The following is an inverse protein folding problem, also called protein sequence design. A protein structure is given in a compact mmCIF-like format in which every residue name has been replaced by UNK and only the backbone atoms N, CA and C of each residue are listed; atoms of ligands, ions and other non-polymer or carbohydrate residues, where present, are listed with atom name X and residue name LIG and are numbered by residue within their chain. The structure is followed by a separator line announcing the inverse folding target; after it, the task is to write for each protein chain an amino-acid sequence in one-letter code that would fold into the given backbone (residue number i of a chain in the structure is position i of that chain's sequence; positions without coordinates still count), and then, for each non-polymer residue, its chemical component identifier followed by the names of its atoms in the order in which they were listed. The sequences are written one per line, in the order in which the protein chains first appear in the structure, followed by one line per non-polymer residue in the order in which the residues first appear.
data_IF_534546850744
#
_entry.id   IF_534546850744
#
_cell.length_a   1.000
_cell.length_b   1.000
_cell.length_c   1.000
_cell.angle_alpha   90.00
_cell.angle_beta   90.00
_cell.angle_gamma   90.00
#
_symmetry.space_group_name_H-M   'P 1'
#
loop_
_entity.id
_entity.type
_entity.pdbx_description
1 polymer ?
#
# COMPACT_ATOMS: atom_id res chain seq x y z
N UNK A 1 24.78 -53.42 29.72
CA UNK A 1 24.16 -53.74 28.71
C UNK A 1 25.56 -53.23 27.50
N UNK A 2 25.97 -54.28 26.91
CA UNK A 2 26.81 -54.22 25.78
C UNK A 2 25.68 -53.53 24.82
N UNK A 3 27.16 -52.48 24.66
CA UNK A 3 26.69 -51.95 23.25
C UNK A 3 27.16 -52.86 21.81
N UNK A 4 26.65 -52.95 21.43
CA UNK A 4 26.96 -53.42 19.54
C UNK A 4 27.63 -52.05 18.89
N UNK A 5 28.76 -52.35 18.41
CA UNK A 5 29.41 -51.97 17.25
C UNK A 5 29.37 -51.88 16.58
N UNK A 6 29.47 -51.36 15.13
CA UNK A 6 29.88 -51.73 13.53
C UNK A 6 31.50 -52.08 13.55
N UNK A 7 31.72 -52.31 12.13
CA UNK A 7 33.08 -53.02 11.92
C UNK A 7 34.04 -51.57 11.65
N UNK A 8 33.19 -50.60 12.13
CA UNK A 8 33.96 -49.49 12.08
C UNK A 8 34.55 -48.34 13.53
N UNK A 9 33.95 -49.33 14.27
CA UNK A 9 33.46 -48.33 16.18
C UNK A 9 32.51 -47.47 16.25
N UNK A 10 31.44 -47.55 15.09
CA UNK A 10 30.18 -46.74 15.40
C UNK A 10 29.01 -47.50 15.98
N UNK A 11 28.48 -47.17 17.63
CA UNK A 11 27.45 -47.80 18.04
C UNK A 11 25.98 -47.58 17.10
N UNK A 12 26.04 -48.78 16.95
CA UNK A 12 24.60 -49.56 16.09
C UNK A 12 23.20 -49.14 16.24
N UNK A 13 23.00 -47.50 17.64
CA UNK A 13 21.78 -47.13 18.31
C UNK A 13 21.33 -46.04 17.75
N UNK A 14 22.44 -45.54 16.66
CA UNK A 14 22.63 -44.08 15.65
C UNK A 14 21.87 -44.28 14.52
N UNK A 15 21.43 -45.17 14.34
CA UNK A 15 20.72 -45.73 12.55
C UNK A 15 19.36 -45.65 12.40
N UNK A 16 18.80 -44.53 13.44
CA UNK A 16 17.39 -44.75 13.43
C UNK A 16 16.64 -42.73 13.78
N UNK A 17 18.24 -41.94 13.73
CA UNK A 17 17.94 -40.65 13.62
C UNK A 17 18.08 -40.54 12.00
N UNK A 18 17.04 -40.99 10.94
CA UNK A 18 17.07 -39.70 10.29
C UNK A 18 16.64 -38.47 9.91
N UNK A 19 18.00 -37.96 10.70
CA UNK A 19 17.89 -36.13 10.67
C UNK A 19 16.59 -35.89 9.44
N UNK A 20 15.71 -35.63 9.88
CA UNK A 20 15.26 -34.37 8.59
C UNK A 20 15.52 -33.28 8.88
N UNK A 21 16.48 -33.27 8.24
CA UNK A 21 16.88 -31.65 7.83
C UNK A 21 15.84 -30.65 7.10
N UNK A 22 15.77 -29.63 7.94
CA UNK A 22 14.26 -28.89 7.68
C UNK A 22 14.53 -28.51 6.34
N UNK A 23 13.97 -28.31 5.47
CA UNK A 23 14.25 -28.61 3.91
C UNK A 23 14.32 -27.02 3.98
N UNK A 24 15.38 -26.58 4.05
CA UNK A 24 15.83 -25.06 4.27
C UNK A 24 15.94 -24.43 2.82
N UNK A 25 14.52 -24.77 1.80
CA UNK A 25 14.90 -24.57 0.46
C UNK A 25 13.25 -24.67 -0.44
N UNK A 26 12.21 -25.01 0.21
CA UNK A 26 10.94 -24.11 0.27
C UNK A 26 10.63 -23.10 0.17
N UNK A 27 10.87 -22.27 -0.99
CA UNK A 27 10.32 -21.36 -1.17
C UNK A 27 8.53 -21.27 -0.78
N UNK A 28 8.21 -20.83 0.56
CA UNK A 28 6.80 -20.53 0.49
C UNK A 28 5.85 -20.46 -0.50
N UNK A 29 5.18 -22.29 -1.23
CA UNK A 29 4.53 -21.88 -2.15
C UNK A 29 3.06 -20.91 -1.58
N UNK A 30 3.05 -20.23 -2.40
CA UNK A 30 1.90 -19.25 -2.29
C UNK A 30 1.02 -20.44 -2.07
N UNK A 31 0.02 -20.08 -1.03
CA UNK A 31 -1.38 -20.57 -0.69
C UNK A 31 -2.35 -20.82 -2.23
N UNK A 32 -2.96 -21.78 -2.30
CA UNK A 32 -3.48 -21.88 -3.62
C UNK A 32 -4.80 -21.11 -3.22
N UNK A 33 -4.90 -19.66 -3.79
CA UNK A 33 -5.90 -18.60 -3.78
C UNK A 33 -6.94 -19.16 -4.65
N UNK A 34 -8.26 -19.51 -3.58
CA UNK A 34 -9.50 -19.52 -4.79
C UNK A 34 -10.26 -17.93 -4.65
N UNK A 35 -11.16 -17.64 -5.80
CA UNK A 35 -11.67 -16.61 -5.26
C UNK A 35 -13.21 -17.35 -4.78
N UNK A 36 -13.82 -16.13 -3.72
CA UNK A 36 -15.12 -16.49 -2.86
C UNK A 36 -16.38 -16.57 -4.10
N UNK A 37 -17.08 -17.41 -4.13
CA UNK A 37 -18.12 -17.22 -4.80
C UNK A 37 -18.96 -16.51 -4.87
N UNK A 38 -18.34 -15.09 -4.94
CA UNK A 38 -19.07 -14.03 -5.10
C UNK A 38 -19.24 -13.22 -6.02
N UNK A 39 -20.51 -13.14 -6.92
CA UNK A 39 -20.75 -12.36 -8.39
C UNK A 39 -19.95 -10.79 -8.42
N UNK A 40 -19.37 -10.35 -7.20
CA UNK A 40 -19.09 -9.26 -7.27
C UNK A 40 -17.68 -8.77 -7.56
N UNK A 41 -17.07 -9.82 -7.85
CA UNK A 41 -15.62 -9.84 -8.15
C UNK A 41 -15.54 -9.44 -9.48
N UNK A 42 -16.20 -10.41 -10.46
CA UNK A 42 -16.34 -10.11 -12.01
C UNK A 42 -16.89 -8.25 -12.22
N UNK A 43 -18.09 -8.27 -12.00
CA UNK A 43 -18.93 -7.16 -11.76
C UNK A 43 -17.80 -5.82 -11.38
N UNK A 44 -17.03 -5.87 -10.68
CA UNK A 44 -16.45 -4.56 -9.96
C UNK A 44 -14.94 -4.28 -11.09
N UNK A 45 -14.91 -5.38 -12.04
CA UNK A 45 -13.81 -4.98 -12.99
C UNK A 45 -14.53 -4.09 -13.94
N UNK A 46 -15.27 -3.98 -14.43
CA UNK A 46 -16.18 -3.65 -14.90
C UNK A 46 -16.18 -1.80 -15.00
N UNK A 47 -16.07 -1.74 -13.34
CA UNK A 47 -16.24 -0.46 -12.93
C UNK A 47 -14.63 0.44 -13.01
N UNK A 48 -13.49 -0.65 -13.31
CA UNK A 48 -12.13 -0.33 -12.98
C UNK A 48 -11.69 -0.72 -14.26
N UNK A 49 -11.96 -0.15 -15.87
CA UNK A 49 -11.76 -1.21 -16.62
C UNK A 49 -9.96 -0.83 -17.12
N UNK A 50 -9.61 0.50 -17.03
CA UNK A 50 -8.09 0.43 -17.19
C UNK A 50 -6.97 -0.39 -16.18
N UNK A 51 -7.19 -0.17 -14.89
CA UNK A 51 -6.84 -0.67 -14.27
C UNK A 51 -6.71 -2.59 -14.17
N UNK A 52 -7.70 -3.19 -14.84
CA UNK A 52 -7.61 -4.92 -15.30
C UNK A 52 -7.16 -4.98 -16.50
N UNK A 53 -6.79 -3.73 -17.37
CA UNK A 53 -6.43 -4.49 -18.85
C UNK A 53 -4.72 -4.70 -18.21
N UNK A 54 -4.85 -5.82 -19.98
CA UNK A 54 -3.59 -6.41 -19.73
C UNK A 54 -2.61 -5.37 -19.70
N UNK A 55 -1.45 -6.01 -19.85
CA UNK A 55 0.14 -4.92 -20.47
C UNK A 55 0.59 -5.41 -21.96
N UNK A 56 0.65 -4.56 -22.84
CA UNK A 56 1.17 -3.96 -23.82
C UNK A 56 2.15 -4.82 -24.26
N UNK A 57 2.51 -5.81 -24.75
CA UNK A 57 3.75 -6.86 -25.15
C UNK A 57 4.98 -5.71 -25.66
N UNK A 58 4.75 -4.84 -26.26
CA UNK A 58 5.77 -4.04 -26.63
C UNK A 58 6.14 -2.91 -25.49
N UNK A 59 5.95 -2.78 -23.99
CA UNK A 59 5.98 -2.18 -22.61
C UNK A 59 7.05 -2.20 -22.51
N UNK A 60 7.79 -1.00 -22.02
CA UNK A 60 8.42 -1.15 -20.94
C UNK A 60 8.81 -0.55 -19.47
N UNK A 61 9.68 -0.61 -18.74
CA UNK A 61 9.21 -0.22 -17.14
C UNK A 61 9.05 1.69 -17.35
N UNK A 62 9.05 2.18 -18.16
CA UNK A 62 9.16 3.46 -18.07
C UNK A 62 7.22 3.73 -18.33
N UNK A 63 6.59 2.37 -19.05
CA UNK A 63 5.40 2.76 -19.49
C UNK A 63 4.50 2.46 -17.98
N UNK A 64 5.23 1.85 -17.30
CA UNK A 64 4.26 1.89 -15.91
C UNK A 64 5.03 2.83 -15.03
N UNK A 65 5.29 3.76 -14.83
CA UNK A 65 5.72 5.06 -14.59
C UNK A 65 6.76 4.78 -13.14
N UNK A 66 7.29 5.37 -12.74
CA UNK A 66 8.53 6.03 -11.39
C UNK A 66 7.12 6.07 -10.43
N UNK A 67 7.03 5.46 -9.24
CA UNK A 67 6.58 5.83 -7.87
C UNK A 67 7.68 6.08 -7.04
N UNK A 68 7.76 6.96 -6.19
CA UNK A 68 7.98 7.70 -5.28
C UNK A 68 7.43 7.72 -3.58
N UNK A 69 8.34 6.52 -2.42
CA UNK A 69 7.59 6.45 -1.66
C UNK A 69 8.55 7.16 -0.12
N UNK A 70 8.04 8.30 -0.02
CA UNK A 70 8.64 8.91 1.50
C UNK A 70 7.99 8.61 3.01
N UNK A 71 8.95 8.57 3.69
CA UNK A 71 8.31 8.45 5.02
C UNK A 71 9.72 7.74 6.01
N UNK A 72 9.58 6.53 6.78
CA UNK A 72 10.19 5.75 7.02
C UNK A 72 11.43 6.21 8.33
N UNK A 73 11.02 7.15 9.17
CA UNK A 73 11.78 7.75 10.15
C UNK A 73 12.36 6.56 11.20
N UNK A 74 13.86 7.16 11.79
CA UNK A 74 14.04 5.90 12.57
C UNK A 74 13.32 5.41 13.39
N UNK A 75 13.00 4.05 13.21
CA UNK A 75 12.63 3.51 13.64
C UNK A 75 11.39 2.23 12.87
N UNK A 76 10.90 3.20 11.88
CA UNK A 76 9.59 2.88 11.35
C UNK A 76 9.79 2.76 9.88
N UNK A 77 11.09 2.51 9.27
CA UNK A 77 11.56 1.80 8.05
C UNK A 77 10.40 1.19 7.68
N UNK A 78 10.13 0.33 8.12
CA UNK A 78 9.30 -1.10 7.68
C UNK A 78 8.07 -0.59 7.02
N UNK A 79 7.36 0.53 7.17
CA UNK A 79 6.01 1.16 6.65
C UNK A 79 6.46 1.59 5.33
N UNK A 80 7.71 1.92 4.81
CA UNK A 80 7.96 2.40 3.68
C UNK A 80 8.11 1.26 2.49
N UNK A 81 8.82 0.23 3.63
CA UNK A 81 9.34 -1.47 2.75
C UNK A 81 8.08 -1.99 2.30
N UNK A 82 6.68 -2.05 3.23
CA UNK A 82 5.46 -2.38 2.83
C UNK A 82 4.65 -1.91 2.00
N UNK A 83 4.70 -0.52 2.06
CA UNK A 83 4.35 0.37 0.99
C UNK A 83 5.12 0.04 -0.74
N UNK A 84 6.26 0.35 -0.12
CA UNK A 84 6.75 -0.23 -1.71
C UNK A 84 6.97 -1.72 -1.89
N UNK A 85 6.99 -2.54 -1.39
CA UNK A 85 6.55 -4.05 -1.35
C UNK A 85 5.27 -3.90 -2.55
N UNK A 86 4.14 -3.48 -1.88
CA UNK A 86 2.70 -3.22 -2.52
C UNK A 86 3.45 -3.01 -3.56
N UNK A 87 3.67 -1.32 -3.93
CA UNK A 87 3.80 -0.90 -5.54
C UNK A 87 4.43 -1.84 -6.40
N UNK A 88 5.14 -2.21 -6.41
CA UNK A 88 6.15 -3.13 -7.02
C UNK A 88 5.20 -4.41 -7.28
N UNK A 89 4.53 -4.92 -6.71
CA UNK A 89 3.49 -6.17 -6.62
C UNK A 89 2.30 -5.35 -7.48
N UNK A 90 2.25 -4.40 -7.30
CA UNK A 90 0.64 -3.39 -8.43
C UNK A 90 1.06 -3.23 -9.66
N UNK A 91 2.36 -3.14 -10.28
CA UNK A 91 3.02 -3.37 -11.22
C UNK A 91 3.89 -1.45 -11.29
N UNK A 92 4.32 -1.20 -10.73
CA UNK A 92 5.03 0.24 -10.70
C UNK A 92 6.06 -0.03 -11.70
N UNK A 93 6.67 0.62 -12.98
CA UNK A 93 7.81 -0.01 -13.21
C UNK A 93 8.85 0.41 -12.87
N UNK A 94 9.04 1.36 -11.88
CA UNK A 94 10.05 1.27 -10.96
C UNK A 94 9.56 2.31 -9.46
N UNK A 95 10.04 1.78 -8.34
CA UNK A 95 9.48 2.11 -7.16
C UNK A 95 11.10 2.47 -6.41
N UNK A 96 11.13 3.89 -5.83
CA UNK A 96 11.73 4.50 -4.83
C UNK A 96 11.44 4.47 -3.45
N UNK A 97 12.03 3.74 -2.63
CA UNK A 97 11.51 4.04 -1.30
C UNK A 97 12.89 4.72 -0.81
N UNK A 98 11.95 5.86 -0.16
CA UNK A 98 12.68 7.23 0.37
C UNK A 98 12.76 7.48 1.99
N UNK A 99 13.28 7.65 3.06
CA UNK A 99 13.60 7.02 4.31
C UNK A 99 13.75 8.93 4.62
N UNK A 100 13.51 9.10 5.56
CA UNK A 100 13.12 10.61 6.64
C UNK A 100 14.80 10.06 7.63
N UNK A 101 15.45 10.09 7.00
CA UNK A 101 16.58 9.69 7.72
C UNK A 101 18.01 10.34 7.24
N UNK A 102 19.12 10.81 7.69
CA UNK A 102 20.67 11.23 7.13
C UNK A 102 21.25 10.11 6.34
N UNK A 103 20.80 8.84 6.99
CA UNK A 103 21.59 7.98 6.19
C UNK A 103 20.59 6.85 5.69
N UNK A 104 21.12 6.02 4.58
CA UNK A 104 19.69 4.62 4.23
C UNK A 104 19.98 3.69 5.74
N UNK A 105 18.27 3.23 5.96
CA UNK A 105 18.64 2.42 7.15
C UNK A 105 19.32 0.70 6.46
N UNK A 106 19.51 0.52 5.51
CA UNK A 106 20.08 -0.60 4.88
C UNK A 106 20.49 -0.31 3.40
N UNK A 107 21.31 -1.37 2.87
CA UNK A 107 21.94 -1.13 1.50
C UNK A 107 21.11 -1.89 0.62
N UNK A 108 20.07 -2.51 1.16
CA UNK A 108 18.83 -3.44 0.13
C UNK A 108 17.97 -3.79 1.07
N UNK A 109 16.56 -4.00 0.27
CA UNK A 109 16.19 -5.04 0.86
C UNK A 109 16.44 -6.37 0.15
N UNK A 110 16.50 -7.47 1.31
CA UNK A 110 17.07 -8.25 0.58
C UNK A 110 16.02 -9.06 -0.03
N UNK A 111 14.66 -9.20 0.07
CA UNK A 111 13.63 -9.80 -0.47
C UNK A 111 13.04 -9.21 -1.37
N UNK A 112 13.03 -7.72 -1.83
CA UNK A 112 12.62 -6.91 -3.34
C UNK A 112 14.21 -6.17 -3.48
N UNK A 113 14.88 -6.61 -4.17
CA UNK A 113 15.96 -5.96 -5.00
C UNK A 113 15.74 -5.27 -6.12
N UNK A 114 14.95 -5.07 -5.94
CA UNK A 114 14.22 -4.72 -7.09
C UNK A 114 13.47 -2.86 -7.17
N UNK A 115 14.00 -2.70 -5.61
CA UNK A 115 13.74 -1.40 -4.66
C UNK A 115 14.10 -1.11 -4.58
N UNK A 116 14.67 0.38 -4.97
CA UNK A 116 15.67 1.56 -5.19
C UNK A 116 15.11 2.24 -3.80
N UNK A 117 16.58 2.59 -3.23
CA UNK A 117 16.56 2.99 -1.93
C UNK A 117 17.01 4.49 -1.88
N UNK A 118 17.31 5.69 -1.20
CA UNK A 118 17.53 6.90 -1.09
C UNK A 118 16.81 7.58 0.27
N UNK A 119 17.71 8.54 0.70
CA UNK A 119 16.91 9.44 1.66
C UNK A 119 16.04 10.14 0.92
N UNK A 120 15.06 10.80 1.79
CA UNK A 120 14.15 11.40 1.52
C UNK A 120 14.46 12.72 0.56
N UNK A 121 15.73 13.41 1.60
CA UNK A 121 16.39 14.75 0.65
C UNK A 121 16.59 14.49 -0.61
N UNK A 122 17.22 12.98 -1.11
CA UNK A 122 18.32 13.07 -2.17
C UNK A 122 16.65 12.60 -3.28
N UNK A 123 15.68 11.93 -2.95
CA UNK A 123 14.56 11.34 -3.42
C UNK A 123 13.82 12.35 -4.14
N UNK A 124 13.44 13.63 -3.36
CA UNK A 124 13.02 14.83 -3.47
C UNK A 124 13.63 16.04 -4.67
N UNK A 125 15.07 15.61 -4.97
CA UNK A 125 15.91 16.21 -5.77
C UNK A 125 15.40 15.53 -7.68
N UNK A 126 14.65 14.44 -7.21
CA UNK A 126 14.07 13.77 -8.80
C UNK A 126 13.40 13.77 -9.61
N UNK A 127 13.22 14.12 -10.73
CA UNK A 127 12.67 14.58 -11.53
C UNK A 127 11.68 13.71 -12.70
N UNK A 128 11.70 12.56 -12.45
CA UNK A 128 11.51 11.23 -13.43
C UNK A 128 10.34 10.59 -12.57
N UNK A 129 9.62 11.21 -11.59
CA UNK A 129 8.56 10.84 -10.96
C UNK A 129 7.28 11.07 -11.16
N UNK A 130 6.52 9.57 -11.16
CA UNK A 130 5.11 9.54 -11.74
C UNK A 130 4.22 9.76 -10.99
N UNK A 131 4.74 9.26 -9.74
CA UNK A 131 3.87 9.83 -8.36
C UNK A 131 4.47 10.02 -7.36
N UNK A 132 3.64 10.12 -6.18
CA UNK A 132 4.36 10.40 -5.06
C UNK A 132 3.19 9.88 -3.92
N UNK A 133 3.64 9.29 -2.63
CA UNK A 133 3.36 8.56 -1.94
C UNK A 133 4.24 9.50 -0.59
N UNK A 134 3.52 9.85 0.18
CA UNK A 134 4.31 10.73 1.12
C UNK A 134 3.44 10.56 2.66
N UNK A 135 3.93 10.24 3.82
CA UNK A 135 3.77 9.70 5.22
C UNK A 135 3.99 8.60 6.16
N UNK A 136 4.20 7.31 5.08
CA UNK A 136 3.85 6.10 5.95
C UNK A 136 5.09 6.00 7.32
N UNK A 137 5.10 6.18 8.28
CA UNK A 137 5.82 6.35 9.10
C UNK A 137 7.13 7.55 9.39
N UNK A 138 6.69 8.31 8.50
CA UNK A 138 7.52 9.77 8.29
C UNK A 138 7.72 10.56 9.60
N UNK A 139 7.05 10.38 10.65
CA UNK A 139 7.60 11.13 11.65
C UNK A 139 7.14 12.84 11.82
N UNK A 140 6.99 13.59 12.96
CA UNK A 140 6.25 14.48 12.66
C UNK A 140 7.24 15.78 13.14
N UNK A 141 8.52 15.68 12.75
CA UNK A 141 10.04 16.84 13.00
C UNK A 141 9.70 17.52 12.19
N UNK A 142 10.54 18.72 12.66
CA UNK A 142 10.62 20.41 11.39
C UNK A 142 11.05 19.45 9.92
N UNK A 143 12.10 18.07 10.26
CA UNK A 143 12.69 17.72 8.48
C UNK A 143 11.57 17.07 7.81
N UNK A 144 10.30 16.33 8.51
CA UNK A 144 9.11 15.50 7.95
C UNK A 144 8.43 16.95 7.21
N UNK A 145 8.39 18.16 8.11
CA UNK A 145 7.18 19.25 7.76
C UNK A 145 8.05 19.53 6.75
N UNK A 146 9.31 20.10 6.82
CA UNK A 146 10.02 20.49 5.63
C UNK A 146 9.83 19.70 4.25
N UNK A 147 10.02 18.02 4.34
CA UNK A 147 9.28 17.18 3.25
C UNK A 147 7.58 17.36 3.32
N UNK A 148 7.07 17.74 3.74
CA UNK A 148 5.76 17.76 3.36
C UNK A 148 5.06 19.01 2.44
N UNK A 149 6.03 20.18 3.24
CA UNK A 149 6.12 21.38 2.19
C UNK A 149 6.87 21.29 0.90
N UNK A 150 7.93 20.71 0.44
CA UNK A 150 8.73 20.70 -0.71
C UNK A 150 7.76 19.65 -1.62
N UNK A 151 6.98 18.54 -0.84
CA UNK A 151 5.97 17.94 -2.30
C UNK A 151 4.91 18.53 -2.38
N UNK A 152 4.75 19.37 -1.79
CA UNK A 152 3.39 20.14 -2.21
C UNK A 152 3.54 21.32 -3.09
N UNK A 153 4.80 21.73 -2.95
CA UNK A 153 4.92 22.83 -3.67
C UNK A 153 6.03 22.29 -5.01
N UNK A 154 6.62 21.16 -4.79
CA UNK A 154 7.22 20.47 -6.07
C UNK A 154 6.80 19.83 -6.90
N UNK A 155 6.82 19.79 -8.19
CA UNK A 155 6.43 18.68 -9.21
C UNK A 155 5.05 18.59 -8.97
N UNK A 156 4.03 19.57 -9.21
CA UNK A 156 2.60 19.88 -8.97
C UNK A 156 1.82 18.60 -9.85
N UNK A 157 2.09 18.69 -11.04
CA UNK A 157 1.87 17.97 -11.89
C UNK A 157 1.78 16.18 -11.68
N UNK A 158 3.02 15.54 -10.89
CA UNK A 158 2.67 14.45 -10.50
C UNK A 158 1.43 14.13 -9.33
N UNK A 159 1.06 13.51 -9.71
CA UNK A 159 0.11 13.00 -8.35
C UNK A 159 0.62 12.55 -7.05
N UNK A 160 0.21 13.01 -5.72
CA UNK A 160 0.50 12.57 -4.53
C UNK A 160 -0.75 12.16 -3.54
N UNK A 161 -0.09 11.29 -2.89
CA UNK A 161 -0.69 10.52 -2.16
C UNK A 161 -0.31 10.88 -0.68
N UNK A 162 -0.88 11.24 0.42
CA UNK A 162 -0.53 11.80 1.48
C UNK A 162 -1.33 10.77 2.95
N UNK A 163 -0.44 10.21 3.55
CA UNK A 163 -1.05 8.90 4.79
C UNK A 163 -0.49 9.52 5.63
N UNK A 164 -1.29 8.78 7.01
CA UNK A 164 -0.58 8.64 8.16
C UNK A 164 0.21 9.89 8.68
N UNK A 165 1.82 10.43 8.90
CA UNK A 165 2.28 11.29 9.68
C UNK A 165 2.15 12.88 8.78
N UNK A 166 1.61 12.28 7.39
CA UNK A 166 1.60 13.82 6.51
C UNK A 166 0.65 14.02 6.86
N UNK A 167 -0.77 13.25 6.83
CA UNK A 167 -2.23 13.72 7.15
C UNK A 167 -2.31 14.47 8.57
N UNK A 168 -1.62 14.09 9.66
CA UNK A 168 -1.33 14.40 10.99
C UNK A 168 -0.39 16.17 10.63
N UNK A 169 0.74 16.20 10.16
CA UNK A 169 1.22 17.53 9.51
C UNK A 169 0.13 18.72 9.12
N UNK A 170 -0.12 17.71 7.94
CA UNK A 170 -1.34 18.69 7.34
C UNK A 170 -2.58 19.31 7.76
N UNK A 171 -2.92 18.37 9.04
CA UNK A 171 -3.90 19.02 9.97
C UNK A 171 -3.16 20.26 10.93
N UNK A 172 -1.49 20.24 11.24
CA UNK A 172 -1.47 20.78 11.71
C UNK A 172 -0.86 21.95 11.12
N UNK A 173 -0.47 22.38 9.91
CA UNK A 173 -0.07 22.78 9.31
C UNK A 173 -0.56 24.71 9.22
N UNK A 174 0.13 25.30 8.88
CA UNK A 174 -0.23 27.02 8.40
C UNK A 174 -1.10 27.06 7.59
N UNK A 175 -1.54 28.39 7.07
CA UNK A 175 -2.63 28.17 6.17
C UNK A 175 -2.16 28.13 4.58
N UNK A 176 -0.63 28.69 4.51
CA UNK A 176 -0.29 28.54 3.27
C UNK A 176 0.45 27.38 2.90
N UNK A 177 0.57 26.04 3.33
CA UNK A 177 0.58 24.49 3.07
C UNK A 177 -0.51 24.37 2.82
N UNK A 178 -1.94 24.53 3.52
CA UNK A 178 -3.13 24.12 3.13
C UNK A 178 -3.74 24.44 1.88
N UNK A 179 -3.22 25.99 1.68
CA UNK A 179 -3.61 26.61 0.46
C UNK A 179 -2.69 25.50 -0.70
N UNK A 180 -1.45 25.31 -0.44
CA UNK A 180 -0.74 24.48 -1.30
C UNK A 180 -1.29 23.12 -2.06
N UNK A 181 -1.89 22.80 -0.75
CA UNK A 181 -2.64 21.15 -1.24
C UNK A 181 -4.00 21.17 -1.84
N UNK A 182 -4.73 22.28 -1.27
CA UNK A 182 -5.52 22.31 -2.27
C UNK A 182 -5.83 23.05 -3.86
N UNK A 183 -4.69 23.62 -4.05
CA UNK A 183 -4.09 24.11 -5.34
C UNK A 183 -3.77 23.24 -6.00
N UNK A 184 -3.22 21.73 -5.76
CA UNK A 184 -2.79 20.73 -6.25
C UNK A 184 -3.72 19.78 -7.51
N UNK A 185 -5.38 19.70 -7.07
CA UNK A 185 -5.84 19.08 -8.11
C UNK A 185 -6.12 17.90 -8.45
N UNK A 186 -4.52 16.99 -7.92
CA UNK A 186 -4.44 15.63 -8.33
C UNK A 186 -3.39 14.96 -7.11
N UNK A 187 -4.55 15.56 -6.27
CA UNK A 187 -4.18 15.08 -4.58
C UNK A 187 -5.11 13.74 -4.04
N UNK A 188 -4.40 13.13 -3.09
CA UNK A 188 -4.81 11.96 -2.73
C UNK A 188 -4.83 11.70 -1.39
N UNK A 189 -5.85 11.97 -0.36
CA UNK A 189 -5.50 11.93 1.16
C UNK A 189 -6.25 10.50 1.55
N UNK A 190 -5.81 10.02 2.72
CA UNK A 190 -6.15 8.58 2.94
C UNK A 190 -6.20 8.35 4.57
N UNK A 191 -6.90 9.47 5.24
CA UNK A 191 -7.32 9.11 6.80
C UNK A 191 -7.77 8.33 7.29
N UNK A 192 -7.43 7.50 8.60
CA UNK A 192 -8.43 6.68 9.23
C UNK A 192 -8.98 7.65 9.96
N UNK A 193 -10.31 7.41 10.91
CA UNK A 193 -10.97 8.41 11.69
C UNK A 193 -10.55 9.24 12.59
N UNK A 194 -9.28 8.75 13.17
CA UNK A 194 -8.46 9.93 14.42
C UNK A 194 -7.84 10.75 13.23
N UNK A 195 -7.36 10.44 12.36
CA UNK A 195 -6.61 11.63 11.33
C UNK A 195 -7.87 12.49 10.60
N UNK A 196 -9.30 12.12 10.14
CA UNK A 196 -9.97 12.54 9.56
C UNK A 196 -10.58 13.48 10.62
N UNK A 197 -10.68 13.53 11.97
CA UNK A 197 -11.01 14.36 13.07
C UNK A 197 -9.80 15.60 13.09
N UNK A 198 -8.52 15.24 13.11
CA UNK A 198 -7.64 15.96 13.31
C UNK A 198 -7.70 17.17 11.73
N UNK A 199 -8.32 16.76 10.87
CA UNK A 199 -8.58 17.40 9.78
C UNK A 199 -9.45 18.04 9.63
N UNK A 200 -10.45 17.49 10.39
CA UNK A 200 -11.95 18.55 10.63
C UNK A 200 -11.78 19.80 11.57
N UNK A 201 -10.78 19.03 12.45
CA UNK A 201 -10.92 20.08 14.06
C UNK A 201 -12.05 19.53 14.90
N UNK A 202 -12.39 18.42 14.82
CA UNK A 202 -13.62 17.54 15.02
C UNK A 202 -12.85 16.40 15.93
N UNK A 203 -13.90 15.62 16.59
CA UNK A 203 -13.54 14.52 17.16
C UNK A 203 -14.10 13.17 16.31
N UNK A 204 -13.24 11.59 16.82
CA UNK A 204 -13.31 10.86 16.24
C UNK A 204 -14.98 10.16 16.25
N UNK A 205 -15.49 10.42 17.45
CA UNK A 205 -16.92 9.82 17.47
C UNK A 205 -17.77 10.82 16.31
N UNK A 206 -17.38 12.27 16.39
CA UNK A 206 -18.06 13.22 15.32
C UNK A 206 -18.37 12.20 13.94
N UNK A 207 -17.00 12.34 13.76
CA UNK A 207 -16.59 11.01 12.20
C UNK A 207 -17.13 10.85 11.94
N UNK A 208 -17.24 9.37 13.29
CA UNK A 208 -17.68 8.04 13.14
C UNK A 208 -19.70 8.26 13.10
N UNK A 209 -20.04 9.30 13.79
CA UNK A 209 -21.49 8.98 13.49
C UNK A 209 -22.18 9.08 12.22
N UNK A 210 -20.98 10.09 11.12
CA UNK A 210 -21.43 10.70 9.47
C UNK A 210 -20.08 10.45 9.08
N UNK A 211 -19.86 9.53 8.93
CA UNK A 211 -18.81 9.26 7.78
C UNK A 211 -18.84 10.01 6.83
N UNK A 212 -20.17 9.65 6.11
CA UNK A 212 -20.59 10.71 4.23
C UNK A 212 -20.08 12.07 4.48
N UNK A 213 -20.98 12.35 5.33
CA UNK A 213 -20.85 14.13 5.52
C UNK A 213 -19.29 14.40 5.58
N UNK A 214 -18.37 13.80 6.49
CA UNK A 214 -16.72 13.73 7.22
C UNK A 214 -16.08 13.65 5.98
N UNK A 215 -16.01 12.73 4.97
CA UNK A 215 -15.22 11.92 4.02
C UNK A 215 -15.60 13.72 2.92
N UNK A 216 -16.91 13.94 2.34
CA UNK A 216 -17.44 14.62 1.91
C UNK A 216 -16.91 16.54 1.97
N UNK A 217 -16.68 16.10 3.18
CA UNK A 217 -16.46 17.62 3.66
C UNK A 217 -14.67 17.77 3.89
N UNK A 218 -13.64 16.41 3.86
CA UNK A 218 -12.60 16.66 3.43
C UNK A 218 -12.14 16.86 2.42
N UNK A 219 -13.10 15.93 1.78
CA UNK A 219 -12.61 16.19 0.15
C UNK A 219 -12.78 17.48 -0.75
N UNK A 220 -14.10 18.63 -0.06
CA UNK A 220 -14.57 19.57 -0.39
C UNK A 220 -13.18 20.78 0.03
N UNK A 221 -12.58 20.31 1.24
CA UNK A 221 -12.07 21.72 1.77
C UNK A 221 -10.53 21.34 0.87
N UNK A 222 -10.34 20.46 0.75
CA UNK A 222 -8.48 20.07 0.58
C UNK A 222 -8.94 19.65 -1.18
N UNK A 223 -9.36 19.89 -1.99
CA UNK A 223 -9.51 19.83 -3.26
C UNK A 223 -9.52 18.41 -4.04
N UNK A 224 -9.46 17.51 -3.12
CA UNK A 224 -8.89 16.21 -2.81
C UNK A 224 -9.76 15.18 -3.08
N UNK A 225 -9.11 13.90 -3.32
CA UNK A 225 -9.93 12.94 -3.64
C UNK A 225 -9.25 12.38 -2.22
N UNK A 226 -10.37 11.54 -1.09
CA UNK A 226 -10.77 11.54 0.15
C UNK A 226 -10.92 9.76 0.30
N UNK A 227 -10.39 9.28 0.86
CA UNK A 227 -10.22 8.02 1.48
C UNK A 227 -10.35 7.36 3.18
N UNK A 228 -11.39 7.56 3.10
CA UNK A 228 -11.99 7.12 4.69
C UNK A 228 -12.18 6.21 5.04
N UNK A 229 -10.73 5.37 5.52
CA UNK A 229 -10.32 4.27 5.96
C UNK A 229 -11.29 3.82 7.19
N UNK A 230 -11.71 2.25 7.05
CA UNK A 230 -12.85 1.65 7.84
C UNK A 230 -13.35 0.97 7.33
N UNK A 231 -14.20 0.45 8.07
CA UNK A 231 -15.47 -0.56 7.63
C UNK A 231 -16.45 -0.08 6.45
N UNK A 232 -16.41 -0.45 5.65
CA UNK A 232 -16.99 -0.37 4.19
C UNK A 232 -15.93 1.16 4.05
N UNK A 233 -15.27 1.47 3.96
CA UNK A 233 -14.32 2.38 3.17
C UNK A 233 -15.11 3.54 2.37
N UNK A 234 -14.88 4.36 2.63
CA UNK A 234 -15.43 5.47 1.65
C UNK A 234 -14.61 6.61 1.05
N UNK A 235 -14.71 6.28 -0.27
CA UNK A 235 -14.16 7.37 -1.33
C UNK A 235 -14.66 8.32 -1.94
N UNK A 236 -14.60 9.84 -1.65
CA UNK A 236 -15.41 11.46 -1.91
C UNK A 236 -13.89 11.72 -2.90
N UNK A 237 -14.76 12.13 -4.25
CA UNK A 237 -14.14 12.96 -4.84
C UNK A 237 -14.63 14.60 -4.50
N UNK A 238 -13.90 15.75 -5.10
CA UNK A 238 -14.41 17.08 -4.93
C UNK A 238 -15.47 17.79 -5.08
N UNK A 239 -15.87 17.18 -6.57
CA UNK A 239 -17.32 17.15 -7.40
C UNK A 239 -18.53 16.56 -6.42
N UNK A 240 -18.55 16.10 -5.72
CA UNK A 240 -18.83 15.11 -4.41
C UNK A 240 -19.79 13.81 -4.65
N UNK A 241 -19.30 12.93 -5.44
CA UNK A 241 -19.32 11.97 -6.10
C UNK A 241 -18.54 10.75 -4.48
N UNK A 242 -19.16 9.70 -4.42
CA UNK A 242 -18.81 8.98 -3.62
C UNK A 242 -18.88 7.41 -4.00
N UNK A 243 -17.86 6.81 -3.46
CA UNK A 243 -17.71 5.45 -3.75
C UNK A 243 -17.94 4.86 -2.44
N UNK A 244 -18.69 3.31 -2.49
CA UNK A 244 -18.33 3.22 -0.51
C UNK A 244 -17.85 1.56 -1.38
N UNK A 245 -16.45 1.17 -0.85
CA UNK A 245 -15.96 0.02 -0.89
C UNK A 245 -16.67 -1.50 -0.07
N UNK A 246 -16.81 -2.30 -0.91
CA UNK A 246 -17.60 -3.53 -0.12
C UNK A 246 -16.72 -4.36 -0.03
N UNK A 247 -15.45 -4.51 0.29
CA UNK A 247 -14.32 -5.71 -0.15
C UNK A 247 -13.67 -5.13 1.56
N UNK A 248 -13.74 -6.34 2.24
CA UNK A 248 -12.44 -6.35 3.07
C UNK A 248 -13.47 -6.87 4.39
N UNK A 249 -12.25 -7.01 5.34
CA UNK A 249 -12.58 -8.11 6.49
C UNK A 249 -12.25 -7.31 7.61
N UNK A 250 -12.01 -8.37 8.79
CA UNK A 250 -11.47 -7.73 10.44
C UNK A 250 -10.14 -8.05 10.50
N UNK A 251 -9.31 -9.12 9.63
CA UNK A 251 -8.57 -9.40 9.37
C UNK A 251 -7.45 -8.14 8.38
N UNK A 252 -7.94 -7.01 8.09
CA UNK A 252 -7.19 -5.73 8.08
C UNK A 252 -6.80 -4.88 9.11
N UNK A 253 -7.47 -4.82 10.13
CA UNK A 253 -6.53 -4.12 11.15
C UNK A 253 -5.61 -4.71 12.11
N UNK A 254 -4.55 -4.69 11.16
CA UNK A 254 -3.57 -5.03 11.50
C UNK A 254 -2.40 -4.11 11.72
N UNK A 255 -1.11 -4.23 11.51
CA UNK A 255 -0.21 -3.37 11.62
C UNK A 255 0.59 -3.03 10.45
N UNK A 256 0.51 -1.97 9.60
CA UNK A 256 1.15 -1.64 8.46
C UNK A 256 0.07 -1.82 7.06
N UNK A 257 -1.33 -2.39 7.20
CA UNK A 257 -2.21 -2.53 6.34
C UNK A 257 -2.50 -1.09 5.70
N UNK A 258 -2.70 0.01 6.12
CA UNK A 258 -2.76 1.04 5.82
C UNK A 258 -1.25 1.62 4.92
N UNK A 259 -0.48 1.04 5.10
CA UNK A 259 0.94 1.41 4.28
C UNK A 259 0.59 0.21 3.02
N UNK A 260 0.43 -0.59 3.33
CA UNK A 260 0.16 -1.10 1.91
C UNK A 260 -0.88 -1.02 0.99
N UNK A 261 -2.38 0.19 1.45
CA UNK A 261 -3.12 0.53 0.88
C UNK A 261 -2.19 1.74 0.42
N UNK A 262 -1.37 2.10 0.74
CA UNK A 262 -1.15 3.65 0.04
C UNK A 262 -0.45 3.10 -0.91
N UNK A 263 0.47 2.08 -0.60
CA UNK A 263 1.41 1.06 -1.95
C UNK A 263 0.35 0.92 -2.77
N UNK A 264 -0.05 0.46 -3.15
CA UNK A 264 -1.20 -0.42 -3.92
C UNK A 264 -1.90 0.98 -4.79
N UNK A 265 -2.38 2.03 -4.24
CA UNK A 265 -2.95 3.53 -4.93
C UNK A 265 -2.34 4.10 -5.90
N UNK A 266 -0.57 4.15 -4.91
CA UNK A 266 0.14 5.05 -5.41
C UNK A 266 0.94 4.42 -7.19
N UNK A 267 0.94 3.07 -6.86
CA UNK A 267 1.49 2.11 -8.00
C UNK A 267 -0.02 2.43 -9.36
N UNK A 268 -1.01 2.39 -9.03
CA UNK A 268 -1.96 2.62 -9.64
C UNK A 268 -2.00 4.38 -10.34
N UNK A 269 -1.71 5.56 -9.43
CA UNK A 269 -1.30 6.62 -9.64
C UNK A 269 -0.07 6.49 -10.81
N UNK A 270 1.15 6.20 -10.46
CA UNK A 270 2.19 5.95 -10.97
C UNK A 270 2.06 5.52 -12.60
N UNK A 271 0.83 4.73 -12.39
CA UNK A 271 0.85 4.23 -13.97
C UNK A 271 -0.05 5.05 -14.71
N UNK A 272 -0.35 6.28 -14.24
CA UNK A 272 -1.51 7.48 -15.18
C UNK A 272 -3.22 6.96 -14.35
N UNK A 273 -3.38 6.13 -14.07
CA UNK A 273 -4.96 6.20 -13.78
C UNK A 273 -5.35 7.04 -12.29
N UNK A 274 -6.63 7.85 -13.17
CA UNK A 274 -6.95 8.85 -12.15
C UNK A 274 -7.12 8.74 -10.83
N UNK A 275 -6.96 10.20 -10.52
CA UNK A 275 -7.01 9.62 -8.50
C UNK A 275 -8.08 8.46 -7.94
N UNK A 276 -9.28 9.04 -8.37
CA UNK A 276 -10.34 8.75 -7.45
C UNK A 276 -10.73 7.37 -8.28
N UNK A 277 -10.61 7.06 -9.72
CA UNK A 277 -10.48 5.21 -10.17
C UNK A 277 -9.42 4.97 -9.34
N UNK A 278 -8.00 5.06 -8.96
CA UNK A 278 -6.68 4.67 -8.37
C UNK A 278 -7.38 4.38 -7.13
N UNK A 279 -7.61 5.43 -6.22
CA UNK A 279 -8.40 5.44 -4.98
C UNK A 279 -9.17 4.32 -4.78
N UNK A 280 -10.83 4.52 -5.86
CA UNK A 280 -11.70 2.95 -5.55
C UNK A 280 -11.27 1.95 -5.65
N UNK A 281 -10.29 1.67 -6.95
CA UNK A 281 -9.67 0.46 -7.39
C UNK A 281 -8.53 0.11 -6.39
N UNK A 282 -8.02 0.29 -5.49
CA UNK A 282 -7.19 0.64 -4.87
C UNK A 282 -7.74 -0.57 -3.80
N UNK A 283 -8.44 0.43 -2.77
CA UNK A 283 -9.11 0.52 -1.54
C UNK A 283 -9.78 -1.06 -2.22
N UNK A 284 -10.54 -1.25 -2.84
CA UNK A 284 -11.21 -2.39 -3.42
C UNK A 284 -10.67 -3.77 -3.36
N UNK A 285 -9.01 -3.97 -4.64
CA UNK A 285 -7.90 -4.77 -4.63
C UNK A 285 -7.60 -4.94 -2.98
N UNK A 286 -7.28 -3.85 -2.26
CA UNK A 286 -6.96 -4.63 -0.97
C UNK A 286 -7.46 -5.18 0.49
N UNK A 287 -8.87 -4.60 -0.44
CA UNK A 287 -10.32 -5.18 0.93
C UNK A 287 -10.41 -6.33 0.12
N UNK A 288 -10.09 -6.51 -0.84
CA UNK A 288 -10.90 -8.10 -1.35
C UNK A 288 -10.10 -8.94 -1.78
N UNK A 289 -8.56 -8.95 -1.40
CA UNK A 289 -7.34 -9.53 -1.20
C UNK A 289 -7.36 -9.90 0.17
N UNK A 290 -7.58 -8.96 1.31
CA UNK A 290 -8.02 -10.13 2.62
C UNK A 290 -9.20 -10.87 2.82
N UNK A 291 -9.89 -10.98 1.54
CA UNK A 291 -11.35 -11.81 1.82
C UNK A 291 -10.98 -13.09 0.80
N UNK A 292 -9.89 -13.07 0.11
CA UNK A 292 -9.26 -14.10 -0.79
C UNK A 292 -8.04 -15.01 0.15
N UNK A 293 -7.46 -13.91 1.24
CA UNK A 293 -6.97 -14.94 1.99
C UNK A 293 -7.68 -15.78 3.40
N UNK A 294 -8.60 -14.73 3.82
CA UNK A 294 -9.64 -15.38 4.45
C UNK A 294 -10.59 -16.77 4.00
N UNK A 295 -10.71 -16.09 2.81
CA UNK A 295 -11.67 -17.61 2.43
C UNK A 295 -10.44 -19.01 1.66
N UNK A 296 -9.30 -18.53 1.01
CA UNK A 296 -8.82 -19.30 0.82
C UNK A 296 -7.77 -20.38 2.09
N UNK A 297 -7.92 -19.99 2.79
CA UNK A 297 -6.82 -19.93 4.48
C UNK A 297 -7.49 -20.24 5.85
N UNK A 298 -8.72 -19.58 5.68
CA UNK A 298 -9.00 -19.40 7.42
C UNK A 298 -8.90 -18.17 8.20
N UNK A 299 -7.63 -17.61 7.63
CA UNK A 299 -6.99 -16.81 8.79
C UNK A 299 -7.63 -15.52 8.05
N UNK A 300 -7.80 -14.63 9.71
CA UNK A 300 -8.89 -13.84 9.57
C UNK A 300 -7.91 -13.06 10.79
N UNK A 301 -7.79 -13.93 12.27
CA UNK A 301 -6.88 -12.59 13.42
C UNK A 301 -5.41 -13.69 12.96
N UNK A 302 -4.76 -12.53 13.30
CA UNK A 302 -2.82 -12.40 12.61
C UNK A 302 -2.97 -12.62 11.51
N UNK A 303 -3.92 -12.04 10.41
CA UNK A 303 -3.74 -11.94 9.00
C UNK A 303 -2.35 -10.87 8.60
N UNK A 304 -1.23 -10.95 8.35
CA UNK A 304 0.12 -9.67 8.00
C UNK A 304 -0.16 -9.00 7.05
N UNK A 305 -0.07 -7.96 7.08
CA UNK A 305 0.07 -6.72 5.93
C UNK A 305 1.05 -7.13 4.37
N UNK A 306 1.97 -7.88 5.31
CA UNK A 306 2.86 -8.23 4.17
C UNK A 306 2.63 -9.50 3.06
N UNK A 307 1.10 -10.15 3.38
CA UNK A 307 0.58 -10.84 2.65
C UNK A 307 -0.34 -10.46 1.81
N UNK A 308 -1.29 -9.19 2.29
CA UNK A 308 -1.69 -8.54 1.21
C UNK A 308 -1.17 -8.52 0.02
N UNK A 309 -0.53 -7.72 -0.10
CA UNK A 309 0.40 -6.96 -1.35
C UNK A 309 0.45 -8.34 -2.55
N UNK A 310 0.75 -9.42 -2.33
CA UNK A 310 0.93 -10.60 -3.65
C UNK A 310 -0.10 -11.33 -3.60
N UNK A 311 -1.00 -11.29 -2.55
CA UNK A 311 -2.43 -11.47 -3.32
C UNK A 311 -3.14 -10.68 -3.97
N UNK A 312 -3.21 -9.25 -3.92
CA UNK A 312 -3.59 -8.49 -4.55
C UNK A 312 -3.18 -8.84 -5.70
N UNK A 313 -1.69 -8.86 -5.83
CA UNK A 313 -1.01 -8.55 -7.32
C UNK A 313 -1.92 -10.14 -8.14
N UNK A 314 -1.91 -11.13 -7.23
CA UNK A 314 -2.56 -12.62 -7.83
C UNK A 314 -3.99 -12.23 -8.74
N UNK A 315 -4.51 -11.94 -7.46
CA UNK A 315 -5.93 -11.53 -7.68
C UNK A 315 -6.17 -10.47 -9.17
N UNK A 316 -5.09 -9.48 -8.79
CA UNK A 316 -5.44 -8.39 -9.97
C UNK A 316 -5.23 -9.09 -11.34
N UNK A 317 -4.08 -9.66 -11.47
CA UNK A 317 -3.95 -10.43 -12.80
C UNK A 317 -5.04 -11.72 -12.87
N UNK A 318 -5.50 -12.30 -12.12
CA UNK A 318 -6.40 -13.27 -12.24
C UNK A 318 -7.46 -12.59 -13.52
N UNK A 319 -8.52 -11.59 -12.36
CA UNK A 319 -8.94 -10.51 -12.99
C UNK A 319 -8.63 -10.22 -14.40
N UNK A 320 -7.31 -10.13 -14.36
CA UNK A 320 -6.76 -9.47 -16.07
C UNK A 320 -6.76 -10.46 -17.27
N UNK A 321 -6.79 -11.91 -16.92
CA UNK A 321 -7.12 -13.04 -17.70
C UNK A 321 -8.02 -13.08 -18.14
N UNK A 322 -9.55 -13.01 -17.20
CA UNK A 322 -10.74 -13.30 -16.95
C UNK A 322 -11.27 -12.10 -18.13
N UNK A 323 -11.33 -10.94 -17.76
CA UNK A 323 -11.83 -9.97 -19.08
C UNK A 323 -11.09 -9.94 -20.56
N UNK A 324 -10.24 -11.26 -20.40
CA UNK A 324 -9.90 -11.40 -22.06
C UNK A 324 -10.66 -12.84 -22.78
N UNK A 325 -11.05 -13.03 -21.77
CA UNK A 325 -12.00 -14.23 -22.57
C UNK A 325 -13.69 -14.21 -22.98
N UNK A 326 -14.04 -12.76 -22.40
CA UNK A 326 -15.20 -12.29 -22.86
C UNK A 326 -15.49 -11.45 -24.01
#
# INVERSE_FOLDING_TARGET
VKTTVDKRGIPTSFRHASAILPNSGRLMMNPSYTLPDTPDFFQTTSQFPNVFTPRQAESHKGTYGTLAIVGGASGMSGAVVLASTAAIYQGSGKVWAGFNQTALPFAVIPERPEIMLATAEDLLKRKDISAWVVGCGMGLDETANQILNNVLTHNQDAPLLLDADALTLLARSNPETREAAQKRGNLVLTPHPAEAARLLGASTQTVQQDRMSAVQTISATFQAVTVLKGHRTLVAAPDGTVYTNPSGNAGLATAGSGDVLSGIIGSLLAQGIPPFQAACAGVWLHGAAADVIKHSTGVEAGMLAGEIAPTARWLRNRLMIENTKV
#
